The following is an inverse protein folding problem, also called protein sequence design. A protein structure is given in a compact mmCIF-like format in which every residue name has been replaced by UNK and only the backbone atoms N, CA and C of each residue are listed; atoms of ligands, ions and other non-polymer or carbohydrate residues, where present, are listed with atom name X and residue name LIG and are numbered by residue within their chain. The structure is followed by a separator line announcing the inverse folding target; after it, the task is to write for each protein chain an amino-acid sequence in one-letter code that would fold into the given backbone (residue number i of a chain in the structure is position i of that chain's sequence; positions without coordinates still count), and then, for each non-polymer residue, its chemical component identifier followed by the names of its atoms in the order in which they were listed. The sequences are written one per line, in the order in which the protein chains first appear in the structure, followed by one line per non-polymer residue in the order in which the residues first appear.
data_IF_846802279708
#
_entry.id   IF_846802279708
#
_cell.length_a   1.000
_cell.length_b   1.000
_cell.length_c   1.000
_cell.angle_alpha   90.00
_cell.angle_beta   90.00
_cell.angle_gamma   90.00
#
_symmetry.space_group_name_H-M   'P 1'
#
loop_
_entity.id
_entity.type
_entity.pdbx_description
1 polymer ?
#
# COMPACT_ATOMS: atom_id res chain seq x y z
N UNK A 1 -15.22 12.72 -4.75
CA UNK A 1 -13.64 13.26 -5.49
C UNK A 1 -12.53 11.80 -4.88
N UNK A 2 -12.52 11.06 -3.73
CA UNK A 2 -12.05 10.00 -3.57
C UNK A 2 -12.00 8.46 -4.62
N UNK A 3 -13.43 8.69 -4.90
CA UNK A 3 -14.08 7.17 -5.05
C UNK A 3 -13.24 7.15 -6.85
N UNK A 4 -12.92 8.10 -7.42
CA UNK A 4 -12.33 8.29 -8.68
C UNK A 4 -10.89 7.58 -8.58
N UNK A 5 -9.80 7.87 -7.65
CA UNK A 5 -8.63 8.03 -7.37
C UNK A 5 -8.72 6.61 -7.00
N UNK A 6 -9.58 5.60 -6.35
CA UNK A 6 -9.83 4.36 -6.10
C UNK A 6 -9.97 3.73 -6.98
N UNK A 7 -11.07 3.69 -7.81
CA UNK A 7 -10.65 3.11 -9.17
C UNK A 7 -10.01 3.18 -9.83
N UNK A 8 -8.80 4.17 -10.14
CA UNK A 8 -7.67 4.41 -10.86
C UNK A 8 -6.39 3.86 -9.95
N UNK A 9 -6.48 3.71 -8.87
CA UNK A 9 -5.91 2.85 -8.26
C UNK A 9 -6.09 1.04 -7.98
N UNK A 10 -7.19 1.26 -8.24
CA UNK A 10 -7.96 -0.43 -8.41
C UNK A 10 -7.47 -1.34 -10.09
N UNK A 11 -7.63 0.36 -10.93
CA UNK A 11 -7.38 -0.69 -12.05
C UNK A 11 -5.30 -0.63 -12.12
N UNK A 12 -5.21 0.29 -12.01
CA UNK A 12 -3.58 0.60 -12.06
C UNK A 12 -2.87 -0.81 -10.94
N UNK A 13 -3.52 -1.68 -10.34
CA UNK A 13 -2.75 -2.65 -9.36
C UNK A 13 -3.04 -3.86 -10.40
N UNK A 14 -4.06 -4.18 -11.00
CA UNK A 14 -4.41 -4.88 -11.75
C UNK A 14 -3.98 -4.67 -13.29
N UNK A 15 -3.65 -3.99 -13.68
CA UNK A 15 -2.46 -3.30 -14.83
C UNK A 15 -1.31 -4.02 -15.02
N UNK A 16 -0.75 -4.24 -13.37
CA UNK A 16 1.13 -4.71 -12.94
C UNK A 16 1.08 -5.79 -14.02
N UNK A 17 2.54 -5.71 -14.26
CA UNK A 17 2.97 -7.09 -15.19
C UNK A 17 3.30 -7.92 -14.18
N UNK A 18 3.85 -7.99 -12.95
CA UNK A 18 4.33 -8.64 -12.13
C UNK A 18 3.23 -8.92 -10.20
N UNK A 19 3.37 -10.68 -10.56
CA UNK A 19 2.54 -10.75 -9.38
C UNK A 19 2.77 -10.50 -7.99
N UNK A 20 3.87 -9.67 -7.76
CA UNK A 20 4.05 -9.10 -6.25
C UNK A 20 4.04 -7.90 -6.12
N UNK A 21 3.74 -7.03 -7.93
CA UNK A 21 3.13 -5.43 -7.54
C UNK A 21 1.81 -6.19 -7.58
N UNK A 22 1.30 -6.52 -8.01
CA UNK A 22 -0.41 -6.37 -7.92
C UNK A 22 -0.57 -6.64 -6.70
N UNK A 23 0.06 -8.21 -5.85
CA UNK A 23 -0.54 -8.12 -4.59
C UNK A 23 0.20 -7.05 -3.50
N UNK A 24 1.17 -6.69 -4.10
CA UNK A 24 1.58 -5.27 -2.99
C UNK A 24 0.69 -4.08 -3.02
N UNK A 25 0.16 -3.97 -4.36
CA UNK A 25 -1.02 -3.03 -4.49
C UNK A 25 -2.61 -3.55 -3.78
N UNK A 26 -2.45 -4.68 -3.96
CA UNK A 26 -3.87 -5.45 -3.65
C UNK A 26 -4.20 -5.11 -2.24
N UNK A 27 -2.96 -5.53 -1.32
CA UNK A 27 -2.91 -5.31 -0.27
C UNK A 27 -3.20 -3.56 0.56
N UNK A 28 -2.71 -2.42 -0.55
CA UNK A 28 -2.33 -1.35 -0.38
C UNK A 28 -3.88 -1.07 0.04
N UNK A 29 -4.37 -0.97 -1.49
CA UNK A 29 -6.28 -0.55 -2.05
C UNK A 29 -6.77 -1.37 -1.27
N UNK A 30 -7.13 -2.87 -0.67
CA UNK A 30 -7.62 -3.65 0.26
C UNK A 30 -7.45 -2.84 1.78
N UNK A 31 -6.54 -2.75 2.17
CA UNK A 31 -6.67 -1.61 3.17
C UNK A 31 -6.98 -0.48 3.90
N UNK A 32 -6.58 0.46 2.37
CA UNK A 32 -7.38 1.55 2.01
C UNK A 32 -9.00 1.63 1.99
N UNK A 33 -9.40 0.94 1.03
CA UNK A 33 -10.53 0.18 0.68
C UNK A 33 -11.56 0.14 2.12
N UNK A 34 -10.87 -0.77 2.94
CA UNK A 34 -11.63 -1.45 4.02
C UNK A 34 -12.08 -0.16 5.85
N UNK A 35 -10.59 0.89 5.29
CA UNK A 35 -10.89 1.21 6.42
C UNK A 35 -11.70 2.44 5.66
N UNK A 36 -11.80 3.37 4.79
CA UNK A 36 -12.95 3.54 3.75
C UNK A 36 -13.94 3.40 4.39
N UNK A 37 -14.62 1.98 3.97
CA UNK A 37 -15.91 1.24 4.15
C UNK A 37 -16.01 1.37 5.75
N UNK A 38 -15.24 0.98 6.55
CA UNK A 38 -15.58 0.67 8.09
C UNK A 38 -15.39 1.77 9.04
N UNK A 39 -14.25 2.44 8.58
CA UNK A 39 -13.56 3.35 9.45
C UNK A 39 -13.89 4.44 9.41
N UNK A 40 -14.51 5.22 8.26
CA UNK A 40 -14.59 6.29 7.65
C UNK A 40 -15.71 6.97 8.37
N UNK A 41 -16.72 6.35 9.48
CA UNK A 41 -17.84 6.77 10.35
C UNK A 41 -16.86 7.20 11.94
N UNK A 42 -16.15 6.60 11.72
CA UNK A 42 -14.97 7.27 13.28
C UNK A 42 -14.26 8.59 13.46
N UNK A 43 -14.45 9.29 14.25
CA UNK A 43 -14.24 10.90 14.49
C UNK A 43 -12.76 10.96 15.54
N UNK A 44 -12.26 11.73 15.23
CA UNK A 44 -10.89 12.24 16.01
C UNK A 44 -9.69 10.82 16.01
N UNK A 45 -9.27 10.47 17.24
CA UNK A 45 -8.41 10.20 17.85
C UNK A 45 -8.26 8.49 17.12
N UNK A 46 -9.95 7.86 17.01
CA UNK A 46 -10.14 6.53 16.92
C UNK A 46 -10.00 6.67 15.30
N UNK A 47 -10.42 7.36 13.80
CA UNK A 47 -10.49 7.58 12.68
C UNK A 47 -8.85 7.78 12.68
N UNK A 48 -7.94 8.89 12.46
CA UNK A 48 -6.62 8.58 12.59
C UNK A 48 -5.71 7.77 13.60
N UNK A 49 -6.20 7.32 14.35
CA UNK A 49 -5.17 6.08 14.72
C UNK A 49 -5.76 4.56 14.25
N UNK A 50 -6.35 4.39 13.55
CA UNK A 50 -6.74 3.61 12.43
C UNK A 50 -6.16 3.34 11.39
N UNK A 51 -6.50 4.71 10.63
CA UNK A 51 -5.99 4.92 9.29
C UNK A 51 -4.49 4.79 9.26
N UNK A 52 -3.55 5.32 10.46
CA UNK A 52 -2.48 5.13 10.70
C UNK A 52 -2.00 3.64 10.88
N UNK A 53 -2.69 2.91 11.93
CA UNK A 53 -2.26 1.73 12.18
C UNK A 53 -2.61 0.40 10.98
N UNK A 54 -3.79 0.68 9.84
CA UNK A 54 -3.71 0.30 8.96
C UNK A 54 -2.62 0.35 7.25
N UNK A 55 -1.97 1.41 8.07
CA UNK A 55 -0.97 1.81 6.73
C UNK A 55 0.35 1.48 7.26
N UNK A 56 0.62 1.25 8.43
CA UNK A 56 1.84 0.40 8.94
C UNK A 56 1.56 -0.69 8.75
N UNK A 57 0.30 -1.63 8.95
CA UNK A 57 0.31 -2.92 9.01
C UNK A 57 0.61 -3.43 7.42
N UNK A 58 -0.09 -2.49 6.74
CA UNK A 58 0.38 -2.71 5.68
C UNK A 58 1.69 -2.80 5.25
N UNK A 59 2.57 -1.67 4.97
CA UNK A 59 3.69 -2.02 5.18
C UNK A 59 4.91 -3.13 5.86
N UNK A 60 4.54 -3.47 7.40
CA UNK A 60 5.33 -4.88 7.77
C UNK A 60 4.53 -5.67 6.97
N UNK A 61 2.89 -5.86 6.36
CA UNK A 61 2.81 -7.38 5.54
C UNK A 61 3.71 -7.33 3.70
N UNK A 62 4.01 -5.99 3.56
CA UNK A 62 4.62 -5.99 2.19
C UNK A 62 6.53 -6.28 3.05
N UNK A 63 6.58 -6.41 3.66
CA UNK A 63 8.24 -6.95 3.80
C UNK A 63 8.22 -7.91 3.70
N UNK A 64 6.98 -8.93 3.88
CA UNK A 64 7.13 -10.67 3.59
C UNK A 64 7.17 -11.04 1.70
N UNK A 65 7.11 -10.27 1.13
CA UNK A 65 7.66 -10.09 -0.38
C UNK A 65 9.13 -10.50 -0.74
N UNK A 66 9.55 -11.72 -1.42
CA UNK A 66 11.19 -11.65 -1.58
C UNK A 66 11.21 -12.14 -2.93
N UNK A 67 11.46 -11.80 -3.34
CA UNK A 67 12.47 -10.48 -3.65
C UNK A 67 11.97 -9.17 -3.31
N UNK A 68 12.05 -8.12 -2.85
CA UNK A 68 11.50 -6.93 -2.91
C UNK A 68 11.59 -6.48 -4.05
N UNK A 69 10.97 -5.73 -4.72
CA UNK A 69 10.93 -5.48 -6.05
C UNK A 69 11.03 -3.48 -5.24
N UNK A 70 11.55 -2.83 -5.84
CA UNK A 70 12.10 -1.21 -5.29
C UNK A 70 10.45 -0.27 -5.63
N UNK A 71 9.69 -0.57 -6.25
CA UNK A 71 8.12 -0.47 -6.13
C UNK A 71 7.87 -0.82 -4.99
N UNK A 72 7.62 -2.18 -4.09
CA UNK A 72 7.14 -2.41 -2.64
C UNK A 72 7.97 -1.53 -2.09
N UNK A 73 9.42 -0.79 -2.02
CA UNK A 73 10.05 0.25 -1.28
C UNK A 73 9.20 1.55 -0.94
N UNK A 74 9.32 1.50 -2.63
CA UNK A 74 8.81 2.99 -2.59
C UNK A 74 6.63 3.01 -1.87
N UNK A 75 6.30 2.29 -2.25
CA UNK A 75 4.60 1.67 -1.42
C UNK A 75 5.10 1.89 -0.13
N UNK A 76 5.89 1.04 0.87
CA UNK A 76 6.24 1.28 2.07
C UNK A 76 6.19 2.68 2.77
N UNK A 77 7.57 3.29 1.53
CA UNK A 77 7.33 4.70 2.06
C UNK A 77 6.12 5.77 2.25
N UNK A 78 5.54 5.28 0.89
CA UNK A 78 3.83 5.74 0.98
C UNK A 78 2.83 5.39 2.30
N UNK A 79 3.35 4.08 2.72
CA UNK A 79 2.57 3.73 3.97
C UNK A 79 2.94 4.72 4.90
N UNK A 80 4.15 4.86 4.90
CA UNK A 80 5.03 5.47 6.06
C UNK A 80 4.29 7.30 6.61
N UNK A 81 4.84 7.33 5.53
CA UNK A 81 4.04 8.88 5.22
C UNK A 81 2.94 9.16 5.52
N UNK A 82 1.92 8.05 4.64
CA UNK A 82 0.30 8.13 5.31
C UNK A 82 0.29 8.14 7.20
N UNK A 83 1.11 7.26 7.42
CA UNK A 83 0.79 7.19 8.98
C UNK A 83 1.76 8.62 9.38
N UNK A 84 2.44 9.12 8.82
CA UNK A 84 2.98 10.83 9.34
C UNK A 84 1.88 11.62 9.11
N UNK A 85 0.93 11.57 8.22
CA UNK A 85 -0.02 12.14 7.55
C UNK A 85 -1.09 12.31 8.63
N UNK A 86 -1.53 10.92 8.84
CA UNK A 86 -2.24 10.89 9.68
C UNK A 86 -2.17 11.08 11.18
N UNK A 87 -1.20 11.13 11.37
CA UNK A 87 -0.60 11.80 12.67
C UNK A 87 -0.85 13.14 12.81
N UNK A 88 -0.29 13.84 11.57
CA UNK A 88 -0.55 14.94 11.34
C UNK A 88 -1.91 15.72 11.68
N UNK A 89 -2.89 14.96 11.11
CA UNK A 89 -4.45 15.10 10.80
C UNK A 89 -5.11 14.80 12.28
N UNK A 90 -4.68 13.97 13.13
CA UNK A 90 -4.96 13.97 14.56
C UNK A 90 -4.43 14.89 15.41
N UNK A 91 -3.06 15.38 15.06
CA UNK A 91 -2.78 16.84 15.72
C UNK A 91 -3.83 17.92 15.05
N UNK A 92 -4.03 18.03 13.96
CA UNK A 92 -5.19 19.14 13.93
C UNK A 92 -6.48 18.96 14.12
N UNK A 93 -6.74 17.84 14.03
CA UNK A 93 -7.89 17.47 15.12
C UNK A 93 -8.12 17.80 16.49
N UNK A 94 -6.92 17.58 17.12
CA UNK A 94 -7.23 18.07 18.17
C UNK A 94 -6.92 19.36 18.74
N UNK A 95 -6.33 20.50 17.69
CA UNK A 95 -6.26 21.48 17.79
C UNK A 95 -6.96 22.42 16.75
N UNK A 96 -8.36 21.99 17.13
CA UNK A 96 -9.75 22.36 15.81
C UNK A 96 -9.60 23.10 14.74
N UNK A 97 -8.08 23.11 13.83
CA UNK A 97 -7.21 23.69 12.67
C UNK A 97 -8.36 23.07 11.40
N UNK A 98 -8.34 24.12 10.95
CA UNK A 98 -8.91 23.98 9.64
C UNK A 98 -7.92 22.56 8.89
N UNK A 99 -8.55 21.37 8.47
CA UNK A 99 -8.17 20.18 7.85
C UNK A 99 -7.38 20.60 6.43
N UNK A 100 -7.37 21.65 5.93
CA UNK A 100 -7.16 22.09 4.23
C UNK A 100 -5.87 21.41 3.76
N UNK A 101 -4.69 21.87 4.78
CA UNK A 101 -3.43 21.45 4.80
C UNK A 101 -3.36 19.86 4.25
N UNK A 102 -4.16 18.79 5.16
CA UNK A 102 -4.00 17.50 5.40
C UNK A 102 -4.93 17.05 4.23
N UNK A 103 -5.80 17.85 3.74
CA UNK A 103 -6.66 17.25 2.54
C UNK A 103 -5.37 17.01 1.60
N UNK A 104 -4.58 18.49 1.51
CA UNK A 104 -4.25 18.86 0.16
C UNK A 104 -3.06 17.82 0.17
N UNK A 105 -2.45 17.36 1.20
CA UNK A 105 -1.38 16.38 1.60
C UNK A 105 -1.72 15.00 0.75
N UNK A 106 -3.07 14.93 1.20
CA UNK A 106 -3.34 13.31 1.02
C UNK A 106 -3.80 13.39 -0.31
N UNK A 107 -3.78 14.00 -0.89
CA UNK A 107 -3.93 14.32 -2.30
C UNK A 107 -2.64 13.90 -2.85
N UNK A 108 -1.79 15.35 -2.82
CA UNK A 108 -0.37 14.93 -3.32
C UNK A 108 0.12 13.43 -2.76
N UNK A 109 -0.27 13.10 -1.64
CA UNK A 109 0.08 11.23 -1.60
C UNK A 109 -0.31 10.39 -2.75
N UNK A 110 -1.84 10.72 -2.85
CA UNK A 110 -2.34 9.72 -3.98
C UNK A 110 -1.74 10.07 -5.14
N UNK A 111 -1.58 10.77 -5.43
CA UNK A 111 -1.13 11.65 -7.12
C UNK A 111 0.18 11.04 -7.44
N UNK A 112 1.24 11.10 -6.18
CA UNK A 112 2.60 10.44 -5.76
C UNK A 112 2.42 8.34 -5.97
N UNK A 113 1.71 8.24 -5.29
CA UNK A 113 1.27 6.51 -5.53
C UNK A 113 0.82 6.42 -6.96
N UNK A 114 0.15 6.99 -7.51
CA UNK A 114 -0.27 6.60 -9.07
C UNK A 114 1.00 7.08 -9.71
N UNK A 115 1.78 7.90 -9.58
CA UNK A 115 2.98 8.50 -10.64
C UNK A 115 4.12 6.69 -10.27
N UNK A 116 3.98 6.63 -9.16
CA UNK A 116 4.88 5.18 -8.70
C UNK A 116 4.42 3.89 -9.22
N UNK A 117 3.23 3.83 -9.20
CA UNK A 117 2.37 2.70 -9.95
C UNK A 117 2.33 2.64 -11.45
N UNK A 118 2.44 3.90 -11.81
CA UNK A 118 2.60 4.06 -13.97
C UNK A 118 4.47 3.65 -14.10
N UNK A 119 5.19 4.18 -13.04
CA UNK A 119 6.63 3.99 -13.46
C UNK A 119 6.48 2.16 -13.39
N UNK A 120 6.41 1.86 -14.59
CA UNK A 120 7.02 0.18 -14.86
C UNK A 120 8.10 0.53 -15.36
N UNK A 121 9.23 0.88 -14.08
CA UNK A 121 10.53 0.25 -14.12
C UNK A 121 10.54 -1.27 -14.33
N UNK A 122 11.92 -1.77 -15.76
CA UNK A 122 12.06 -2.68 -15.63
C UNK A 122 12.79 -3.29 -14.70
N UNK A 123 12.47 -4.77 -14.38
CA UNK A 123 12.91 -5.57 -12.73
C UNK A 123 13.95 -5.59 -12.28
N UNK A 124 13.85 -4.47 -11.24
CA UNK A 124 15.02 -3.82 -10.92
C UNK A 124 15.28 -4.61 -9.40
N UNK A 125 15.38 -5.37 -9.19
CA UNK A 125 14.88 -6.29 -7.79
C UNK A 125 16.10 -5.42 -7.00
N UNK A 126 15.45 -4.41 -5.84
CA UNK A 126 16.67 -3.92 -4.88
C UNK A 126 17.41 -5.45 -4.55
N UNK A 127 18.52 -5.64 -4.46
CA UNK A 127 19.09 -6.84 -3.66
C UNK A 127 19.01 -6.76 -2.17
N UNK A 128 18.31 -6.43 -1.67
CA UNK A 128 18.50 -5.94 -0.36
C UNK A 128 17.62 -7.07 0.47
N UNK A 129 18.43 -7.98 0.84
CA UNK A 129 17.75 -9.34 1.48
C UNK A 129 17.62 -8.76 3.17
N UNK A 130 17.06 -8.43 3.94
CA UNK A 130 16.70 -7.81 5.07
C UNK A 130 16.46 -8.96 5.30
N UNK A 131 17.75 -9.60 6.00
CA UNK A 131 17.82 -10.98 7.20
C UNK A 131 17.49 -11.10 8.36
N UNK A 132 16.80 -10.10 8.90
CA UNK A 132 16.59 -10.14 10.60
C UNK A 132 14.95 -10.23 10.46
N UNK A 133 13.79 -9.42 10.03
CA UNK A 133 12.67 -9.67 10.37
C UNK A 133 12.27 -10.71 9.61
N UNK A 134 12.94 -11.63 7.88
CA UNK A 134 12.51 -12.09 7.53
C UNK A 134 11.97 -13.84 8.15
N UNK A 135 12.40 -14.16 9.07
CA UNK A 135 11.99 -15.62 10.14
C UNK A 135 10.69 -15.60 10.19
N UNK A 136 10.21 -14.44 10.49
CA UNK A 136 8.82 -14.57 11.40
C UNK A 136 7.47 -14.52 10.51
N UNK A 137 7.49 -14.08 9.02
CA UNK A 137 6.54 -13.64 8.14
C UNK A 137 7.38 -13.86 6.32
N UNK A 138 7.68 -15.69 6.62
CA UNK A 138 7.95 -16.02 5.66
C UNK A 138 6.57 -16.28 5.07
N UNK A 139 5.74 -16.00 4.26
CA UNK A 139 4.44 -16.15 3.07
C UNK A 139 5.27 -17.17 2.29
N UNK A 140 4.92 -18.63 2.63
CA UNK A 140 5.71 -19.72 2.07
C UNK A 140 5.09 -19.48 0.14
N UNK A 141 5.98 -19.89 -0.70
CA UNK A 141 6.16 -19.13 -1.90
C UNK A 141 4.91 -20.82 -2.64
N UNK A 142 4.44 -21.29 -1.77
CA UNK A 142 3.78 -23.22 -2.38
C UNK A 142 2.46 -23.49 -2.31
N UNK A 143 1.73 -22.43 -2.93
CA UNK A 143 0.76 -22.97 -3.89
C UNK A 143 0.48 -22.26 -4.96
N UNK A 144 0.35 -21.01 -5.54
CA UNK A 144 0.39 -20.09 -6.38
C UNK A 144 1.14 -20.54 -7.47
N UNK A 145 2.53 -20.42 -7.49
CA UNK A 145 3.38 -20.71 -8.76
C UNK A 145 3.35 -21.80 -9.44
N UNK A 146 2.04 -22.92 -8.67
CA UNK A 146 2.35 -24.34 -9.34
C UNK A 146 1.05 -24.23 -10.26
N UNK A 147 0.00 -23.67 -9.86
CA UNK A 147 -0.79 -22.93 -10.52
C UNK A 147 -0.73 -23.02 -11.70
N UNK A 148 0.00 -21.77 -12.08
CA UNK A 148 0.22 -20.77 -13.74
C UNK A 148 1.05 -21.58 -14.10
N UNK A 149 1.93 -22.75 -13.68
CA UNK A 149 2.99 -23.13 -14.39
C UNK A 149 2.25 -24.70 -14.97
N UNK A 150 1.43 -24.99 -14.46
CA UNK A 150 0.66 -26.44 -14.59
C UNK A 150 -0.14 -26.05 -15.94
N UNK A 151 -0.66 -25.06 -16.19
CA UNK A 151 -1.41 -24.53 -17.74
C UNK A 151 -0.19 -23.73 -18.87
N UNK A 152 0.59 -23.61 -18.88
CA UNK A 152 1.77 -23.45 -19.79
C UNK A 152 2.22 -24.42 -20.85
N UNK A 153 2.26 -25.59 -20.14
CA UNK A 153 2.50 -26.95 -21.05
C UNK A 153 0.80 -27.76 -21.94
N UNK A 154 0.46 -26.92 -21.82
CA UNK A 154 -1.17 -27.68 -22.95
C UNK A 154 -1.62 -26.71 -23.73
N UNK A 155 -0.78 -26.27 -24.11
CA UNK A 155 -0.98 -25.10 -25.25
C UNK A 155 -0.13 -25.35 -26.93
#
# INVERSE_FOLDING_TARGET
MLEGVFVVLCVLCVLQPTAQRIFAGAYFVLITLTHDIFLSSLDGFSYYGSAATGGLLAAVLMTGINPIPKIVLKLQVVCILSAILNFMGWVLWYLYLPPDAYNIAFICLYLYTVIILLSRDKEDVAGITVGGLHSCFRFSHHPFVFYFFKHKDKA
#
